data_IF_871784969438
#
_entry.id   IF_871784969438
#
_cell.length_a   1.000
_cell.length_b   1.000
_cell.length_c   1.000
_cell.angle_alpha   90.00
_cell.angle_beta   90.00
_cell.angle_gamma   90.00
#
_symmetry.space_group_name_H-M   'P 1'
#
loop_
_entity.id
_entity.type
_entity.pdbx_description
1 polymer ?
#
# COMPACT_ATOMS: atom_id res chain seq x y z
N UNK A 1 -3.05 21.75 -1.49
CA UNK A 1 -4.48 20.97 -1.47
C UNK A 1 -4.48 20.10 -0.22
N UNK A 2 -5.69 19.55 -0.07
CA UNK A 2 -5.54 18.92 1.03
C UNK A 2 -6.53 17.61 0.85
N UNK A 3 -6.48 16.92 2.03
CA UNK A 3 -7.56 15.63 1.71
C UNK A 3 -9.03 16.02 2.49
N UNK A 4 -10.12 15.48 1.31
CA UNK A 4 -11.05 15.38 1.95
C UNK A 4 -11.85 13.79 2.22
N UNK A 5 -11.80 13.77 3.56
CA UNK A 5 -12.71 12.20 3.65
C UNK A 5 -14.30 12.82 3.54
N UNK A 6 -14.82 12.30 2.95
CA UNK A 6 -16.59 12.42 3.06
C UNK A 6 -17.36 11.34 3.35
N UNK A 7 -18.13 11.29 4.21
CA UNK A 7 -18.79 9.84 3.95
C UNK A 7 -20.75 10.55 4.15
N UNK A 8 -21.25 9.60 3.29
CA UNK A 8 -22.88 9.80 3.69
C UNK A 8 -23.66 8.78 4.41
N UNK A 9 -24.73 8.76 4.18
CA UNK A 9 -25.66 7.69 4.29
C UNK A 9 -26.52 7.14 3.49
N UNK A 10 -27.30 6.12 3.45
CA UNK A 10 -27.63 5.52 2.24
C UNK A 10 -28.68 6.22 1.42
N UNK A 11 -29.27 7.29 2.28
CA UNK A 11 -30.41 7.99 1.99
C UNK A 11 -29.47 9.59 1.49
N UNK A 12 -28.31 9.52 0.49
CA UNK A 12 -27.33 10.18 0.62
C UNK A 12 -27.04 11.82 1.12
N UNK A 13 -28.12 11.71 2.44
CA UNK A 13 -27.50 12.55 3.45
C UNK A 13 -25.94 12.57 4.47
N UNK A 14 -25.66 13.83 3.94
CA UNK A 14 -24.04 13.97 4.30
C UNK A 14 -23.94 13.50 6.48
N UNK A 15 -22.92 12.11 5.95
CA UNK A 15 -22.78 12.15 7.39
C UNK A 15 -21.79 12.81 7.69
N UNK A 16 -20.34 13.08 7.13
CA UNK A 16 -18.78 14.14 7.82
C UNK A 16 -18.62 13.90 6.73
N UNK A 17 -17.39 15.27 6.87
CA UNK A 17 -16.78 15.77 6.19
C UNK A 17 -15.50 16.13 6.85
N UNK A 18 -14.29 15.67 6.79
CA UNK A 18 -13.25 16.25 7.72
C UNK A 18 -11.45 16.18 6.56
N UNK A 19 -11.48 17.19 6.74
CA UNK A 19 -10.21 17.74 6.13
C UNK A 19 -9.40 17.21 7.10
N UNK A 20 -7.87 17.02 6.39
CA UNK A 20 -6.45 16.68 6.70
C UNK A 20 -5.90 17.69 6.18
N UNK A 21 -5.14 18.56 6.94
CA UNK A 21 -4.63 19.55 6.62
C UNK A 21 -2.78 18.99 7.12
N UNK A 22 -1.78 19.30 6.59
CA UNK A 22 -0.65 18.68 7.10
C UNK A 22 0.01 19.50 8.10
N UNK A 23 1.19 19.33 8.75
CA UNK A 23 1.84 20.47 9.54
C UNK A 23 2.43 21.63 8.74
N UNK A 24 3.17 21.03 7.23
CA UNK A 24 3.44 22.46 6.63
C UNK A 24 2.27 22.96 5.63
N UNK A 25 1.17 23.11 6.08
CA UNK A 25 0.23 23.62 5.47
C UNK A 25 0.46 23.49 3.90
N UNK A 26 0.76 22.53 3.11
CA UNK A 26 1.22 22.20 1.49
C UNK A 26 0.20 21.16 1.45
N UNK A 27 0.36 20.77 -0.05
CA UNK A 27 -0.47 19.84 -0.65
C UNK A 27 -0.29 18.15 0.16
N UNK A 28 -1.58 17.95 0.36
CA UNK A 28 -1.62 16.64 0.92
C UNK A 28 -2.74 15.39 0.23
N UNK A 29 -2.35 14.78 -0.46
CA UNK A 29 -3.02 13.83 -1.66
C UNK A 29 -3.17 12.39 -0.59
N UNK A 30 -4.65 11.98 -0.91
CA UNK A 30 -4.62 10.83 -0.97
C UNK A 30 -4.99 9.94 -1.70
N UNK A 31 -4.09 8.52 -1.94
CA UNK A 31 -4.09 7.67 -3.11
C UNK A 31 -4.91 6.40 -3.09
N UNK A 32 -4.67 5.75 -1.86
CA UNK A 32 -6.12 4.80 -1.08
C UNK A 32 -6.63 4.72 0.37
N UNK A 33 -7.95 4.08 0.23
CA UNK A 33 -8.52 3.91 1.08
C UNK A 33 -9.31 2.29 1.44
N UNK A 34 -9.05 2.33 2.57
CA UNK A 34 -9.74 1.21 2.77
C UNK A 34 -10.45 0.86 4.49
N UNK A 35 -11.47 0.17 4.41
CA UNK A 35 -12.64 0.22 5.48
C UNK A 35 -12.48 -1.21 6.08
N UNK A 36 -12.14 -1.16 7.70
CA UNK A 36 -11.95 -2.36 8.13
C UNK A 36 -13.64 -2.91 9.31
N UNK A 37 -13.78 -4.08 9.09
CA UNK A 37 -15.20 -4.55 9.72
C UNK A 37 -15.69 -3.67 10.87
N UNK A 38 -15.36 -2.85 11.14
CA UNK A 38 -15.69 -1.79 12.69
C UNK A 38 -16.17 -0.74 11.44
N UNK A 39 -15.57 -0.73 10.40
CA UNK A 39 -15.91 0.79 9.87
C UNK A 39 -15.31 1.51 10.30
N UNK A 40 -14.01 1.57 10.88
CA UNK A 40 -12.62 2.15 10.59
C UNK A 40 -12.28 2.43 9.36
N UNK A 41 -12.09 3.65 8.45
CA UNK A 41 -11.37 3.86 7.69
C UNK A 41 -10.16 4.28 7.77
N UNK A 42 -9.32 3.64 6.83
CA UNK A 42 -7.58 4.04 6.87
C UNK A 42 -7.47 4.31 5.15
N UNK A 43 -6.41 5.52 5.05
CA UNK A 43 -5.94 6.43 4.00
C UNK A 43 -4.35 6.50 4.17
N UNK A 44 -3.85 5.93 2.83
CA UNK A 44 -2.83 6.09 2.68
C UNK A 44 -2.53 7.26 1.60
N UNK A 45 -1.74 7.48 1.61
CA UNK A 45 -1.18 9.05 0.78
C UNK A 45 0.36 9.14 0.93
N UNK A 46 0.34 11.42 0.88
CA UNK A 46 1.56 11.69 1.34
C UNK A 46 1.15 12.93 1.59
N UNK A 47 2.04 13.92 2.22
CA UNK A 47 1.77 15.35 2.49
C UNK A 47 2.85 16.06 2.81
N UNK A 48 2.81 16.77 2.05
CA UNK A 48 3.92 17.60 1.90
C UNK A 48 4.96 18.71 3.03
N UNK A 49 5.85 18.74 3.39
CA UNK A 49 6.95 18.91 4.28
C UNK A 49 7.99 20.08 4.08
N UNK A 50 9.34 20.81 4.93
CA UNK A 50 9.94 21.37 4.11
C UNK A 50 10.93 20.72 3.36
N UNK A 51 11.06 19.54 3.33
CA UNK A 51 11.90 18.98 2.48
C UNK A 51 11.77 17.79 1.24
N UNK A 52 10.42 17.46 1.05
CA UNK A 52 10.02 16.95 0.23
C UNK A 52 8.28 16.72 0.30
N UNK A 53 7.96 15.70 0.42
CA UNK A 53 6.60 14.43 0.46
C UNK A 53 6.94 14.00 1.58
N UNK A 54 5.97 13.43 2.87
CA UNK A 54 5.97 12.07 3.55
C UNK A 54 5.20 11.47 3.35
N UNK A 55 5.28 10.34 3.38
CA UNK A 55 4.29 9.25 3.01
C UNK A 55 3.36 9.24 4.45
N UNK A 56 1.98 9.34 4.17
CA UNK A 56 1.15 9.34 5.18
C UNK A 56 -0.13 8.16 5.27
N UNK A 57 -0.31 7.63 6.44
CA UNK A 57 -1.45 7.04 6.89
C UNK A 57 -2.47 8.17 7.55
N UNK A 58 -3.95 7.73 7.40
CA UNK A 58 -4.78 8.40 8.49
C UNK A 58 -5.29 7.52 8.89
N UNK A 59 -6.38 7.21 10.23
CA UNK A 59 -7.20 6.56 10.30
C UNK A 59 -8.01 6.83 11.15
N UNK A 60 -9.26 7.09 10.71
CA UNK A 60 -10.67 7.30 11.37
C UNK A 60 -11.93 6.53 11.98
N UNK A 61 -12.28 7.11 12.83
CA UNK A 61 -13.60 5.62 13.58
C UNK A 61 -14.83 6.14 12.39
N UNK A 62 -15.31 5.58 12.28
CA UNK A 62 -16.84 5.36 11.74
C UNK A 62 -17.72 6.74 11.42
N UNK A 63 -17.38 7.23 12.75
CA UNK A 63 -18.50 8.55 12.96
C UNK A 63 -17.57 9.72 12.11
N UNK A 64 -16.05 9.67 11.53
CA UNK A 64 -15.30 10.57 10.80
C UNK A 64 -14.12 11.04 12.33
N UNK A 65 -14.43 11.03 13.52
CA UNK A 65 -13.54 11.08 14.41
C UNK A 65 -11.43 10.50 14.15
N UNK A 66 -10.61 11.37 13.54
CA UNK A 66 -9.66 10.73 13.36
C UNK A 66 -8.85 9.94 14.87
N UNK A 67 -8.42 9.27 14.73
CA UNK A 67 -7.82 8.11 16.13
C UNK A 67 -6.28 8.37 15.94
N UNK A 68 -5.44 8.66 14.58
CA UNK A 68 -4.13 8.63 14.34
C UNK A 68 -3.58 9.07 12.70
N UNK A 69 -2.39 9.83 13.01
CA UNK A 69 -2.03 10.53 11.56
C UNK A 69 -0.40 9.88 11.84
N UNK A 70 -0.07 9.16 10.87
CA UNK A 70 1.60 8.58 10.66
C UNK A 70 2.16 9.26 9.44
N UNK A 71 3.13 9.95 9.40
CA UNK A 71 3.76 10.74 8.49
C UNK A 71 5.16 9.72 8.71
N UNK A 72 5.69 9.53 7.44
CA UNK A 72 6.66 8.62 6.84
C UNK A 72 7.41 9.46 6.38
N UNK A 73 8.87 9.69 7.15
CA UNK A 73 10.37 10.69 6.21
C UNK A 73 10.98 9.64 6.06
N UNK A 74 11.98 9.33 4.94
CA UNK A 74 12.72 8.49 4.43
C UNK A 74 14.19 9.15 5.48
N UNK A 75 14.75 7.78 5.20
CA UNK A 75 16.29 8.40 6.37
C UNK A 75 17.03 9.95 5.51
N UNK A 76 17.07 9.65 4.28
CA UNK A 76 17.53 11.06 3.22
C UNK A 76 16.70 12.22 3.28
N UNK A 77 15.68 12.06 3.59
CA UNK A 77 14.70 13.47 3.64
C UNK A 77 13.76 12.85 2.01
N UNK A 78 13.52 14.18 1.37
CA UNK A 78 12.77 14.06 0.05
C UNK A 78 11.70 13.32 -0.31
N UNK A 79 11.05 13.21 -1.03
CA UNK A 79 10.18 12.70 -1.43
C UNK A 79 9.53 10.97 -1.00
N UNK A 80 8.73 10.92 -0.11
CA UNK A 80 7.98 9.19 0.27
C UNK A 80 6.83 9.47 -0.55
N UNK A 81 6.19 8.53 -0.70
CA UNK A 81 4.73 8.50 -0.96
C UNK A 81 4.47 6.64 -0.88
N UNK A 82 3.54 7.16 -0.23
CA UNK A 82 2.66 5.75 0.21
C UNK A 82 1.30 5.51 -1.04
N UNK A 83 1.74 4.96 -1.79
CA UNK A 83 0.38 4.48 -3.07
C UNK A 83 -0.74 3.27 -2.91
N UNK A 84 -0.32 2.67 -2.23
CA UNK A 84 -1.37 1.33 -1.69
C UNK A 84 -1.53 0.97 -0.19
N UNK A 85 -2.79 0.44 -0.19
CA UNK A 85 -2.50 -0.02 0.87
C UNK A 85 -3.46 -1.16 1.23
N UNK A 86 -3.49 -2.37 2.10
CA UNK A 86 -4.26 -3.26 2.78
C UNK A 86 -4.56 -3.60 3.78
N UNK A 87 -5.44 -3.90 4.55
CA UNK A 87 -5.92 -4.12 5.91
C UNK A 87 -4.82 -5.60 6.22
N UNK A 88 -4.69 -5.47 7.65
CA UNK A 88 -3.89 -7.22 8.18
C UNK A 88 -4.71 -7.65 8.90
N UNK A 89 -4.84 -8.75 8.61
CA UNK A 89 -6.63 -9.95 9.28
C UNK A 89 -5.91 -9.49 10.82
N UNK A 90 -4.81 -9.36 11.57
CA UNK A 90 -4.94 -8.96 13.07
C UNK A 90 -5.38 -7.63 13.48
N UNK A 91 -6.18 -6.80 12.42
CA UNK A 91 -6.19 -5.15 12.47
C UNK A 91 -4.70 -4.39 12.14
N UNK A 92 -5.25 -3.29 11.39
CA UNK A 92 -3.86 -2.16 10.56
C UNK A 92 -3.76 -3.00 9.71
N UNK A 93 -2.53 -2.27 9.00
CA UNK A 93 -2.34 -2.31 7.64
C UNK A 93 -0.64 -2.55 7.04
N UNK A 94 -0.95 -2.85 5.98
CA UNK A 94 0.44 -2.95 4.91
C UNK A 94 -0.04 -1.73 4.00
N UNK A 95 1.20 -0.80 3.88
CA UNK A 95 1.25 0.16 2.74
C UNK A 95 2.60 0.03 1.96
N UNK A 96 2.40 0.18 1.12
CA UNK A 96 3.45 -0.21 0.31
C UNK A 96 3.22 1.56 -0.74
N UNK A 97 4.88 1.96 -1.62
CA UNK A 97 4.98 2.70 -2.29
C UNK A 97 6.56 3.11 -2.54
N UNK A 98 7.00 4.37 -2.33
CA UNK A 98 8.68 4.82 -2.44
C UNK A 98 8.75 5.47 -2.18
N UNK A 99 10.28 5.44 -1.62
CA UNK A 99 10.59 6.46 -0.66
C UNK A 99 11.80 6.81 -1.59
N UNK A 100 12.72 8.35 -1.24
CA UNK A 100 14.28 8.32 -1.94
C UNK A 100 14.87 8.12 -1.29
N UNK A 101 15.53 7.50 -1.72
CA UNK A 101 17.00 6.56 -1.40
C UNK A 101 18.52 7.67 -1.83
N UNK A 102 19.23 7.19 -0.75
CA UNK A 102 20.56 8.38 -0.19
C UNK A 102 21.70 8.06 -1.63
N UNK A 103 21.47 6.93 -2.81
CA UNK A 103 22.11 7.01 -3.82
C UNK A 103 21.87 6.92 -4.77
N UNK A 104 21.28 6.77 -5.29
CA UNK A 104 20.93 6.63 -7.13
C UNK A 104 19.47 6.54 -7.95
N UNK A 105 18.26 7.04 -6.60
CA UNK A 105 16.93 6.85 -7.23
C UNK A 105 15.80 6.88 -6.05
N UNK A 106 14.79 6.33 -5.93
CA UNK A 106 13.69 6.02 -5.51
C UNK A 106 13.59 4.46 -5.24
N UNK A 107 13.87 4.18 -3.94
CA UNK A 107 13.86 2.98 -3.15
C UNK A 107 12.09 2.31 -3.34
N UNK A 108 12.04 0.93 -3.54
CA UNK A 108 10.80 0.54 -2.82
C UNK A 108 10.22 0.57 -1.23
N UNK A 109 9.19 0.99 -1.13
CA UNK A 109 8.84 1.35 0.56
C UNK A 109 7.77 0.12 0.66
N UNK A 110 7.75 -0.65 1.90
CA UNK A 110 7.12 -1.10 3.01
C UNK A 110 6.79 -1.18 4.09
N UNK A 111 5.85 -0.53 4.47
CA UNK A 111 5.77 -0.80 5.87
C UNK A 111 4.20 -1.23 6.35
N UNK A 112 4.04 -1.54 7.84
CA UNK A 112 2.84 -1.86 8.61
C UNK A 112 2.81 -0.93 9.89
N UNK A 113 1.51 -0.88 10.18
CA UNK A 113 1.53 -0.59 10.92
C UNK A 113 -0.10 -1.21 12.14
N UNK A 114 -0.45 -1.55 13.14
CA UNK A 114 -1.34 -1.99 13.71
C UNK A 114 -2.32 -1.50 13.99
N UNK A 115 -3.58 -1.84 14.67
CA UNK A 115 -4.58 -0.73 14.61
C UNK A 115 -4.86 0.23 15.95
N UNK A 116 -3.75 0.39 16.88
CA UNK A 116 -3.26 1.60 17.40
C UNK A 116 -2.36 2.47 16.61
N UNK A 117 -2.08 2.21 15.71
CA UNK A 117 -1.08 3.12 14.77
C UNK A 117 0.76 2.76 15.32
N UNK A 118 0.99 1.88 15.94
CA UNK A 118 2.16 1.46 16.23
C UNK A 118 2.98 0.93 14.80
N UNK A 119 3.72 1.34 14.56
CA UNK A 119 4.87 0.94 13.07
C UNK A 119 5.44 -0.48 13.39
N UNK A 120 5.14 -1.21 12.91
CA UNK A 120 5.78 -2.93 13.22
C UNK A 120 6.88 -3.06 12.44
N UNK A 121 6.82 -2.53 11.13
CA UNK A 121 7.91 -2.78 10.73
C UNK A 121 8.02 -1.31 9.70
N UNK A 122 8.99 -1.35 8.55
CA UNK A 122 9.51 -0.38 7.68
C UNK A 122 10.78 -1.21 6.79
N UNK A 123 10.24 -1.23 5.16
CA UNK A 123 11.26 -2.10 4.47
C UNK A 123 11.69 -1.22 3.20
N UNK A 124 12.51 -0.81 3.08
CA UNK A 124 13.08 -0.29 1.99
C UNK A 124 14.18 -0.94 1.06
N UNK A 125 13.48 -1.36 -0.57
CA UNK A 125 14.26 -1.89 -1.02
C UNK A 125 15.27 -0.95 -2.59
N UNK A 126 16.52 -1.10 -2.42
CA UNK A 126 17.28 -0.48 -3.12
C UNK A 126 17.18 -1.59 -4.23
N UNK A 127 16.63 -1.27 -5.44
CA UNK A 127 16.79 -1.23 -6.82
C UNK A 127 18.20 -2.17 -7.44
N UNK A 128 18.24 -3.32 -8.31
CA UNK A 128 19.74 -3.88 -8.66
C UNK A 128 20.92 -3.50 -8.92
N UNK A 129 20.21 -1.92 -8.81
CA UNK A 129 21.79 -0.97 -9.34
C UNK A 129 22.98 -0.88 -8.92
N UNK A 130 22.92 -1.28 -7.13
CA UNK A 130 24.07 -0.88 -6.64
C UNK A 130 24.56 -2.04 -5.71
N UNK A 131 26.05 -2.29 -5.85
CA UNK A 131 26.64 -3.77 -5.51
C UNK A 131 26.45 -3.62 -4.03
N UNK A 132 25.78 -3.30 -2.92
CA UNK A 132 25.39 -3.53 -1.99
C UNK A 132 23.81 -3.72 -1.85
N UNK A 133 23.40 -4.72 -2.45
CA UNK A 133 21.84 -4.98 -1.96
C UNK A 133 22.01 -5.07 -0.23
N UNK A 134 21.57 -4.62 0.36
CA UNK A 134 21.23 -4.99 2.13
C UNK A 134 19.73 -5.84 1.78
N UNK A 135 20.00 -6.87 1.47
CA UNK A 135 18.37 -7.76 1.47
C UNK A 135 18.74 -8.15 2.70
N UNK A 136 18.04 -7.44 3.77
CA UNK A 136 17.72 -7.70 4.77
C UNK A 136 16.92 -9.15 4.89
N UNK A 137 17.50 -9.46 5.33
CA UNK A 137 16.33 -10.78 5.17
C UNK A 137 15.08 -11.13 6.18
N UNK A 138 14.15 -9.29 6.26
CA UNK A 138 13.46 -9.27 6.61
C UNK A 138 11.92 -9.51 5.72
N UNK A 139 12.60 -9.29 4.42
CA UNK A 139 11.09 -9.73 3.34
C UNK A 139 10.85 -11.04 3.30
N UNK A 140 11.77 -12.31 3.43
CA UNK A 140 11.36 -13.50 3.37
C UNK A 140 10.35 -14.12 4.90
N UNK A 141 11.02 -12.73 5.75
CA UNK A 141 10.69 -13.09 7.23
C UNK A 141 9.24 -12.84 7.48
N UNK A 142 8.42 -11.81 6.99
CA UNK A 142 7.58 -11.21 6.52
C UNK A 142 6.62 -11.79 5.53
N UNK A 143 6.50 -12.88 4.51
CA UNK A 143 5.94 -13.45 3.73
C UNK A 143 5.14 -14.38 4.72
N UNK A 144 3.82 -13.94 5.19
CA UNK A 144 3.13 -15.41 5.35
C UNK A 144 2.51 -16.35 4.58
N UNK A 145 3.01 -17.62 5.06
CA UNK A 145 2.44 -18.79 3.91
C UNK A 145 1.00 -18.47 3.14
N UNK A 146 0.66 -17.81 3.85
CA UNK A 146 -1.09 -17.77 3.49
C UNK A 146 -1.22 -16.58 2.03
N UNK A 147 0.07 -15.77 2.08
CA UNK A 147 0.21 -15.18 0.40
C UNK A 147 0.89 -15.24 -0.49
N UNK A 148 1.80 -16.62 -0.34
CA UNK A 148 2.87 -17.45 -1.44
C UNK A 148 1.55 -18.58 -1.97
N UNK A 149 0.69 -19.06 -1.44
CA UNK A 149 -0.12 -20.24 -1.66
C UNK A 149 -1.74 -19.18 -2.32
N UNK A 150 -1.89 -18.25 -2.35
CA UNK A 150 -2.80 -17.53 -3.21
C UNK A 150 -2.35 -16.87 -4.17
N UNK A 151 -1.30 -15.88 -4.40
CA UNK A 151 -0.57 -15.51 -5.09
C UNK A 151 -0.09 -16.60 -6.42
N UNK A 152 0.75 -17.97 -5.90
CA UNK A 152 1.04 -19.07 -7.09
C UNK A 152 -0.45 -19.46 -8.30
N UNK A 153 -1.44 -20.11 -6.99
CA UNK A 153 -2.54 -20.15 -7.69
C UNK A 153 -3.33 -19.38 -9.17
N UNK A 154 -2.83 -17.83 -8.36
CA UNK A 154 -3.52 -16.76 -9.53
C UNK A 154 -3.01 -16.92 -10.85
N UNK A 155 -1.51 -17.00 -10.68
CA UNK A 155 -0.41 -16.94 -11.70
C UNK A 155 -0.41 -18.08 -12.48
N UNK A 156 -0.24 -19.27 -12.00
CA UNK A 156 -0.56 -20.68 -13.17
C UNK A 156 -2.08 -20.67 -13.79
N UNK A 157 -2.82 -20.43 -13.53
CA UNK A 157 -4.48 -20.26 -14.09
C UNK A 157 -4.16 -19.20 -15.41
N UNK A 158 -3.31 -18.32 -15.16
CA UNK A 158 -2.87 -16.93 -16.31
C UNK A 158 -2.13 -17.65 -17.20
N UNK A 159 -1.52 -18.37 -16.41
CA UNK A 159 -0.64 -19.28 -17.80
C UNK A 159 -0.43 -19.98 -18.95
N UNK A 160 -1.87 -20.96 -18.02
CA UNK A 160 -2.33 -21.82 -19.00
C UNK A 160 -3.13 -21.89 -20.00
N UNK A 161 -3.86 -20.36 -20.01
CA UNK A 161 -4.58 -19.88 -20.53
C UNK A 161 -4.51 -19.46 -22.02
N UNK A 162 -3.20 -19.48 -22.34
CA UNK A 162 -2.43 -18.29 -23.48
C UNK A 162 -1.44 -18.97 -24.42
N UNK A 163 -1.38 -20.62 -24.19
CA UNK A 163 -1.12 -21.35 -25.80
C UNK A 163 -1.77 -21.83 -26.78
N UNK A 164 -1.77 -20.97 -27.57
CA UNK A 164 -2.72 -21.13 -28.95
C UNK A 164 -2.07 -22.73 -29.73
N UNK A 165 -2.93 -23.83 -29.44
CA UNK A 165 -2.65 -25.04 -29.44
C UNK A 165 -2.60 -24.97 -31.56
N UNK A 166 -0.80 -24.77 -31.69
CA UNK A 166 -1.19 -25.67 -33.11
C UNK A 166 -0.45 -27.01 -33.31
N UNK A 167 -1.19 -27.77 -34.35
CA UNK A 167 -0.63 -29.15 -34.58
C UNK A 167 -1.06 -30.19 -33.84
N UNK A 168 -2.41 -31.21 -34.70
CA UNK A 168 -2.60 -32.13 -34.48
C UNK A 168 -2.83 -32.74 -36.30
N UNK A 169 -1.96 -33.46 -36.46
CA UNK A 169 -2.37 -33.82 -37.94
C UNK A 169 -2.44 -35.38 -37.58
N UNK A 170 -3.39 -36.07 -38.27
CA UNK A 170 -3.66 -37.68 -38.58
C UNK A 170 -4.42 -37.93 -37.38
N UNK A 171 -5.37 -38.99 -37.43
CA UNK A 171 -5.46 -40.09 -38.41
C UNK A 171 -7.00 -40.55 -38.04
N UNK A 172 -7.91 -41.11 -39.21
CA UNK A 172 -8.67 -41.84 -39.65
C UNK A 172 -8.44 -43.31 -38.77
N UNK A 173 -9.50 -43.76 -37.87
CA UNK A 173 -9.40 -45.32 -37.91
C UNK A 173 -10.88 -46.03 -37.57
N UNK A 174 -11.48 -46.78 -38.35
CA UNK A 174 -12.27 -47.31 -38.53
C UNK A 174 -13.35 -48.08 -37.50
N UNK A 175 -14.41 -47.92 -37.98
CA UNK A 175 -15.65 -48.34 -36.51
C UNK A 175 -17.19 -47.95 -37.53
#
# INVERSE_FOLDING_TARGET
MDILLVSYRPNGRLRCARRYDGPAYGGDWATRMATDPAGNVYIAGWSESRTGSDGLVLKYVRSGKRLWARRYNGTVGGDDWLRSLRLRPAGGIYAAGSTTGGHTGRNGLLTAYNAAGKRLFVTEEVGPGTKRSRSSSAISRYWPAAMSSAWERKTREAWTASTPSTAGRGSCAAG
#
